data_IF_728445254499
#
_entry.id   IF_728445254499
#
_cell.length_a   1.000
_cell.length_b   1.000
_cell.length_c   1.000
_cell.angle_alpha   90.00
_cell.angle_beta   90.00
_cell.angle_gamma   90.00
#
_symmetry.space_group_name_H-M   'P 1'
#
loop_
_entity.id
_entity.type
_entity.pdbx_description
1 polymer ?
#
# COMPACT_ATOMS: atom_id res chain seq x y z
N UNK A 1 5.51 -5.41 -8.75
CA UNK A 1 4.71 -5.56 -7.70
C UNK A 1 5.55 -4.48 -6.72
N UNK A 2 4.79 -3.17 -6.30
CA UNK A 2 5.52 -1.92 -5.53
C UNK A 2 4.46 -1.77 -4.73
N UNK A 3 4.48 -2.82 -3.56
CA UNK A 3 4.05 -2.19 -2.53
C UNK A 3 3.23 -0.70 -1.78
N UNK A 4 5.08 0.09 -1.56
CA UNK A 4 4.55 1.33 -1.53
C UNK A 4 5.14 1.45 0.09
N UNK A 5 4.83 2.50 1.21
CA UNK A 5 4.86 2.23 2.23
C UNK A 5 5.46 4.04 2.73
N UNK A 6 4.65 4.86 2.30
CA UNK A 6 5.55 6.47 2.68
C UNK A 6 6.89 6.88 1.76
N UNK A 7 8.01 7.08 2.13
CA UNK A 7 8.90 7.89 1.74
C UNK A 7 10.24 6.64 1.89
N UNK A 8 9.95 6.14 2.86
CA UNK A 8 10.98 5.01 3.61
C UNK A 8 10.40 3.82 2.31
N UNK A 9 9.29 3.24 2.54
CA UNK A 9 9.17 2.29 1.73
C UNK A 9 9.67 2.69 0.18
N UNK A 10 9.08 3.81 -0.45
CA UNK A 10 9.78 4.18 -1.79
C UNK A 10 11.18 3.98 -1.74
N UNK A 11 12.20 4.26 -0.55
CA UNK A 11 13.82 4.32 -0.78
C UNK A 11 14.16 2.72 -0.93
N UNK A 12 13.28 2.11 0.18
CA UNK A 12 13.16 0.87 0.03
C UNK A 12 13.38 0.09 -1.32
N UNK A 13 12.66 0.28 -2.14
CA UNK A 13 11.54 -0.11 -3.23
C UNK A 13 12.59 0.48 -4.30
N UNK A 14 13.50 1.41 -4.24
CA UNK A 14 14.01 1.50 -5.07
C UNK A 14 15.49 0.96 -5.46
N UNK A 15 16.08 0.91 -3.82
CA UNK A 15 17.74 0.07 -3.73
C UNK A 15 16.90 -1.49 -3.71
N UNK A 16 15.94 -1.94 -3.48
CA UNK A 16 15.55 -3.03 -4.10
C UNK A 16 15.69 -3.13 -5.60
N UNK A 17 15.23 -2.78 -6.29
CA UNK A 17 14.72 -2.43 -7.47
C UNK A 17 16.19 -2.50 -8.19
N UNK A 18 17.19 -1.56 -7.73
CA UNK A 18 18.30 -1.51 -8.34
C UNK A 18 18.99 -2.56 -8.11
N UNK A 19 19.23 -3.37 -7.14
CA UNK A 19 19.72 -4.54 -6.86
C UNK A 19 19.93 -5.80 -7.62
N UNK A 20 18.34 -5.53 -7.89
CA UNK A 20 17.82 -6.58 -8.72
C UNK A 20 18.32 -6.35 -10.15
N UNK A 21 17.95 -5.02 -10.54
CA UNK A 21 18.65 -4.40 -12.09
C UNK A 21 20.14 -4.71 -12.22
N UNK A 22 20.93 -4.36 -11.19
CA UNK A 22 22.26 -4.71 -11.28
C UNK A 22 22.77 -5.59 -11.09
N UNK A 23 21.85 -6.95 -10.83
CA UNK A 23 21.85 -8.29 -11.21
C UNK A 23 21.58 -9.27 -12.37
N UNK A 24 20.23 -8.65 -13.12
CA UNK A 24 19.73 -9.10 -14.25
C UNK A 24 20.84 -8.82 -15.43
N UNK A 25 21.64 -10.19 -16.09
CA UNK A 25 22.24 -9.85 -17.02
C UNK A 25 21.36 -10.35 -18.13
N UNK A 26 21.56 -9.06 -19.25
CA UNK A 26 21.03 -8.80 -20.71
C UNK A 26 19.70 -8.56 -20.88
N UNK A 27 19.05 -8.28 -19.52
CA UNK A 27 17.60 -7.28 -19.21
C UNK A 27 17.84 -6.32 -18.01
N UNK A 28 17.05 -5.73 -17.76
CA UNK A 28 16.37 -4.91 -16.31
C UNK A 28 15.28 -4.94 -16.34
N UNK A 29 15.14 -4.34 -15.03
CA UNK A 29 13.69 -3.94 -14.53
C UNK A 29 12.74 -3.06 -15.16
N UNK A 30 13.10 -2.51 -16.08
CA UNK A 30 12.61 -1.82 -16.88
C UNK A 30 12.35 -2.49 -17.64
N UNK A 31 12.13 -3.77 -18.07
CA UNK A 31 12.16 -4.81 -19.45
C UNK A 31 10.31 -5.50 -19.14
N UNK A 32 10.32 -5.26 -17.98
CA UNK A 32 8.89 -5.74 -17.23
C UNK A 32 7.69 -5.61 -18.02
N UNK A 33 7.26 -6.55 -18.49
CA UNK A 33 5.74 -6.48 -18.97
C UNK A 33 4.57 -4.97 -18.49
N UNK A 34 4.55 -5.40 -16.79
CA UNK A 34 3.08 -5.32 -16.10
C UNK A 34 4.01 -4.50 -14.62
N UNK A 35 3.99 -3.39 -14.68
CA UNK A 35 4.11 -2.62 -13.71
C UNK A 35 2.44 -2.39 -12.43
N UNK A 36 2.29 -2.60 -11.64
CA UNK A 36 1.11 -2.78 -10.56
C UNK A 36 1.90 -1.78 -9.50
N UNK A 37 1.48 -0.98 -8.68
CA UNK A 37 1.97 0.03 -7.66
C UNK A 37 0.70 0.70 -7.01
N UNK A 38 1.29 0.35 -5.43
CA UNK A 38 0.32 0.69 -4.48
C UNK A 38 0.82 1.87 -3.72
N UNK A 39 0.27 3.44 -3.14
CA UNK A 39 0.84 4.10 -2.75
C UNK A 39 2.13 4.17 -3.25
N UNK A 40 2.86 5.14 -2.31
CA UNK A 40 4.82 5.43 -2.84
C UNK A 40 5.14 4.04 -3.76
N UNK A 41 4.92 3.29 -4.38
CA UNK A 41 5.13 1.74 -5.34
C UNK A 41 4.48 2.70 -6.66
N UNK A 42 3.09 3.40 -6.73
CA UNK A 42 2.50 4.02 -7.51
C UNK A 42 3.45 4.59 -8.65
N UNK A 43 4.68 5.47 -7.72
CA UNK A 43 4.98 6.49 -7.76
C UNK A 43 6.82 5.91 -8.73
N UNK A 44 7.03 5.02 -7.74
CA UNK A 44 8.16 3.75 -8.45
C UNK A 44 7.60 3.33 -9.89
N UNK A 45 6.45 2.46 -9.96
CA UNK A 45 5.72 1.60 -10.68
C UNK A 45 5.60 3.07 -12.26
N UNK A 46 5.33 3.93 -11.89
CA UNK A 46 4.89 5.15 -12.76
C UNK A 46 6.14 5.88 -13.55
N UNK A 47 7.36 5.64 -12.92
CA UNK A 47 8.93 5.86 -13.22
C UNK A 47 9.33 5.03 -14.33
N UNK A 48 9.11 3.72 -13.84
CA UNK A 48 9.35 2.21 -14.02
C UNK A 48 9.05 2.45 -15.80
N UNK A 49 7.63 2.08 -15.85
CA UNK A 49 6.97 2.27 -17.13
C UNK A 49 6.96 3.27 -17.87
N UNK A 50 8.06 4.06 -17.45
CA UNK A 50 8.23 5.41 -18.36
C UNK A 50 9.76 5.08 -18.74
N UNK A 51 9.92 3.60 -18.35
CA UNK A 51 11.79 3.35 -18.72
C UNK A 51 12.88 4.30 -18.07
N UNK A 52 12.15 5.07 -16.60
CA UNK A 52 13.16 5.65 -15.49
C UNK A 52 13.94 4.45 -14.93
N UNK A 53 15.35 4.37 -14.89
CA UNK A 53 15.80 3.41 -14.15
C UNK A 53 15.88 3.51 -12.05
N UNK A 54 16.27 2.51 -11.60
CA UNK A 54 16.20 2.50 -10.56
C UNK A 54 17.26 3.17 -9.97
N UNK A 55 18.35 3.04 -11.16
CA UNK A 55 19.91 4.64 -10.60
C UNK A 55 19.47 5.47 -10.58
N UNK A 56 18.63 6.54 -11.66
CA UNK A 56 18.01 7.75 -11.78
C UNK A 56 17.44 8.05 -11.00
N UNK A 57 16.49 6.81 -10.16
CA UNK A 57 15.42 7.60 -9.10
C UNK A 57 16.29 7.16 -7.50
N UNK A 58 17.37 6.53 -7.62
CA UNK A 58 18.48 6.67 -6.33
C UNK A 58 19.35 7.75 -6.68
N UNK A 59 19.27 8.09 -7.72
CA UNK A 59 19.94 9.59 -7.86
C UNK A 59 18.93 10.88 -7.29
N UNK A 60 17.30 10.76 -8.02
CA UNK A 60 16.64 11.35 -7.18
C UNK A 60 16.30 11.41 -5.86
N UNK A 61 16.22 10.26 -4.80
CA UNK A 61 16.59 10.21 -3.41
C UNK A 61 17.54 10.96 -2.85
N UNK A 62 18.79 10.72 -3.41
CA UNK A 62 20.14 11.80 -3.11
C UNK A 62 20.26 13.27 -3.37
N UNK A 63 19.36 13.42 -4.53
CA UNK A 63 19.21 15.12 -4.86
C UNK A 63 20.18 14.87 -5.94
N UNK A 64 21.11 14.32 -6.43
CA UNK A 64 21.87 14.09 -6.80
C UNK A 64 21.57 14.65 -8.40
N UNK A 65 20.13 13.99 -9.18
CA UNK A 65 19.73 13.92 -10.13
C UNK A 65 19.22 15.08 -10.72
N UNK A 66 19.69 15.17 -12.15
CA UNK A 66 18.95 16.45 -12.70
C UNK A 66 17.49 16.45 -12.93
N UNK A 67 16.75 15.41 -13.34
CA UNK A 67 15.83 15.27 -13.56
C UNK A 67 14.75 15.19 -12.55
N UNK A 68 15.02 14.02 -11.38
CA UNK A 68 13.83 14.08 -10.32
C UNK A 68 14.06 14.69 -9.04
N UNK A 69 14.17 16.11 -9.59
CA UNK A 69 14.04 17.04 -7.92
C UNK A 69 13.19 17.39 -7.77
N UNK A 70 13.03 16.87 -6.46
CA UNK A 70 12.11 17.42 -5.58
C UNK A 70 11.86 18.78 -5.57
N UNK A 71 10.46 19.24 -5.27
CA UNK A 71 10.23 20.88 -5.19
C UNK A 71 10.69 21.74 -4.30
N UNK A 72 10.80 21.53 -3.09
CA UNK A 72 11.32 21.95 -1.86
C UNK A 72 12.38 21.17 -0.67
N UNK A 73 12.92 21.72 -0.03
CA UNK A 73 13.28 21.72 1.09
C UNK A 73 12.38 21.03 1.86
N UNK A 74 11.24 20.92 1.75
CA UNK A 74 10.30 20.59 2.74
C UNK A 74 9.34 19.38 2.04
N UNK A 75 10.14 18.64 0.59
CA UNK A 75 9.34 17.77 0.38
C UNK A 75 8.15 18.24 -0.08
N UNK A 76 7.49 16.78 -0.66
CA UNK A 76 5.98 16.94 -0.75
C UNK A 76 4.97 17.30 0.09
N UNK A 77 5.17 17.63 1.22
CA UNK A 77 4.53 17.82 2.51
C UNK A 77 4.02 19.32 2.51
N UNK A 78 2.72 19.96 1.66
CA UNK A 78 2.52 20.87 2.02
C UNK A 78 1.23 20.82 2.87
N UNK A 79 1.10 21.68 4.24
CA UNK A 79 -0.14 21.63 4.69
C UNK A 79 -1.14 22.07 4.62
N UNK A 80 -2.88 21.51 4.66
CA UNK A 80 -3.97 21.61 4.29
C UNK A 80 -4.46 22.84 4.95
N UNK A 81 -3.42 24.03 5.02
CA UNK A 81 -4.28 25.52 5.66
C UNK A 81 -5.69 25.71 4.96
N UNK A 82 -5.71 25.78 3.61
CA UNK A 82 -6.98 26.10 3.22
C UNK A 82 -8.58 25.43 3.21
N UNK A 83 -8.04 23.78 3.74
CA UNK A 83 -8.96 23.07 4.53
C UNK A 83 -9.44 23.49 5.69
N UNK A 84 -8.14 24.02 6.71
CA UNK A 84 -8.33 23.82 7.65
C UNK A 84 -9.08 25.32 8.22
N UNK A 85 -8.86 26.55 7.11
CA UNK A 85 -9.01 27.81 7.26
C UNK A 85 -11.06 27.23 6.95
N UNK A 86 -11.26 26.84 5.70
CA UNK A 86 -12.71 26.22 5.70
C UNK A 86 -13.93 25.59 5.97
N UNK A 87 -12.65 25.00 7.07
CA UNK A 87 -13.42 24.08 8.72
C UNK A 87 -13.95 24.92 9.37
N UNK A 88 -13.12 25.38 9.75
CA UNK A 88 -12.77 26.84 11.20
C UNK A 88 -13.74 27.76 10.78
N UNK A 89 -14.37 28.27 9.73
CA UNK A 89 -15.28 28.96 8.80
C UNK A 89 -16.60 28.03 9.46
N UNK A 90 -17.17 26.85 9.37
CA UNK A 90 -18.41 26.33 10.15
C UNK A 90 -18.45 26.25 11.94
N UNK A 91 -16.73 26.82 12.38
CA UNK A 91 -17.15 27.05 13.90
C UNK A 91 -18.47 27.56 14.42
N UNK A 92 -18.74 28.97 14.04
CA UNK A 92 -20.15 29.69 14.65
C UNK A 92 -21.20 28.71 14.49
N UNK A 93 -21.17 28.16 13.48
CA UNK A 93 -22.61 26.87 13.43
C UNK A 93 -22.92 25.96 13.97
N UNK A 94 -21.61 24.95 13.92
CA UNK A 94 -21.07 23.57 15.33
C UNK A 94 -21.40 24.16 16.40
N UNK A 95 -20.84 25.54 17.11
CA UNK A 95 -21.24 25.85 18.50
C UNK A 95 -22.48 26.78 18.65
N UNK A 96 -23.08 26.80 17.77
CA UNK A 96 -24.89 27.36 17.67
C UNK A 96 -25.54 26.13 18.33
N UNK A 97 -25.22 25.21 17.11
CA UNK A 97 -25.97 23.75 17.45
C UNK A 97 -25.12 22.72 18.39
N UNK A 98 -24.66 22.82 18.73
CA UNK A 98 -23.98 22.70 20.31
C UNK A 98 -24.48 23.30 21.58
N UNK A 99 -24.72 24.19 21.38
CA UNK A 99 -25.62 25.24 22.16
C UNK A 99 -26.99 24.91 22.69
N UNK A 100 -27.64 24.60 21.33
CA UNK A 100 -28.89 23.96 20.99
C UNK A 100 -29.13 23.09 21.81
N UNK A 101 -28.29 22.10 21.26
CA UNK A 101 -28.20 20.77 21.79
C UNK A 101 -28.43 20.51 23.14
N UNK A 102 -27.31 21.22 24.00
CA UNK A 102 -27.30 21.79 25.56
C UNK A 102 -28.80 22.46 26.11
N UNK A 103 -29.14 23.23 25.19
CA UNK A 103 -30.21 23.49 25.94
C UNK A 103 -31.70 23.10 25.97
N UNK A 104 -31.78 21.91 24.66
CA UNK A 104 -33.01 20.89 24.49
C UNK A 104 -32.51 20.23 25.35
N UNK A 105 -31.43 19.36 25.98
CA UNK A 105 -31.04 17.99 26.36
C UNK A 105 -30.03 18.16 27.40
N UNK A 106 -30.61 18.73 28.56
CA UNK A 106 -29.76 19.71 29.78
C UNK A 106 -28.91 17.85 30.04
N UNK A 107 -27.99 17.94 30.31
CA UNK A 107 -26.98 16.27 30.79
C UNK A 107 -27.21 15.51 30.07
N UNK A 108 -27.60 15.52 28.65
CA UNK A 108 -27.07 14.39 27.44
C UNK A 108 -25.83 14.38 26.96
N UNK A 109 -25.43 15.82 26.90
CA UNK A 109 -23.92 15.51 26.46
C UNK A 109 -22.96 15.78 27.07
N UNK A 110 -22.03 14.86 26.84
CA UNK A 110 -20.75 14.71 27.75
C UNK A 110 -19.35 15.29 27.07
N UNK A 111 -18.23 15.47 27.93
CA UNK A 111 -17.21 16.45 27.35
C UNK A 111 -16.26 15.43 26.03
N UNK A 112 -17.11 13.84 25.58
CA UNK A 112 -16.20 13.28 24.75
C UNK A 112 -17.03 13.23 23.50
N UNK A 113 -18.70 13.66 23.61
CA UNK A 113 -19.71 14.00 22.45
C UNK A 113 -19.46 14.86 21.89
N UNK A 114 -19.00 16.35 23.05
CA UNK A 114 -18.53 17.71 22.60
C UNK A 114 -16.94 17.51 21.98
N UNK A 115 -15.91 16.77 22.32
CA UNK A 115 -15.06 16.50 21.35
C UNK A 115 -14.81 15.76 19.85
N UNK A 116 -16.43 15.16 20.00
CA UNK A 116 -16.56 14.06 19.00
C UNK A 116 -17.10 14.92 17.75
N UNK A 117 -18.56 16.04 18.17
CA UNK A 117 -18.64 16.93 17.67
C UNK A 117 -17.45 18.04 16.77
N UNK A 118 -16.83 18.70 17.79
CA UNK A 118 -15.78 19.21 17.25
C UNK A 118 -14.45 18.64 16.13
N UNK A 119 -14.26 17.48 16.14
CA UNK A 119 -13.39 16.99 15.29
C UNK A 119 -14.05 16.35 13.58
N UNK A 120 -15.72 17.17 13.57
CA UNK A 120 -16.04 17.68 12.36
C UNK A 120 -15.31 18.92 11.40
N UNK A 121 -14.71 19.17 12.88
CA UNK A 121 -13.91 20.75 12.42
C UNK A 121 -12.00 20.60 11.56
N UNK A 122 -11.81 19.11 12.01
CA UNK A 122 -10.77 18.77 11.62
C UNK A 122 -10.42 18.48 9.87
N UNK A 123 -9.68 18.77 9.14
CA UNK A 123 -9.41 18.55 7.83
C UNK A 123 -9.52 17.47 7.79
N UNK A 124 -9.49 16.91 6.53
CA UNK A 124 -9.51 15.78 5.92
C UNK A 124 -8.37 14.83 5.80
N UNK A 125 -7.30 15.79 5.73
CA UNK A 125 -5.62 15.43 5.76
C UNK A 125 -5.28 16.56 6.20
N UNK A 126 -3.65 16.33 7.16
CA UNK A 126 -3.22 17.20 7.50
C UNK A 126 -2.56 17.73 6.39
N UNK A 127 -1.72 17.21 5.39
CA UNK A 127 -1.26 17.38 3.64
C UNK A 127 -1.74 17.71 2.66
N UNK A 128 -1.70 18.74 1.99
CA UNK A 128 -2.50 18.46 0.53
C UNK A 128 -1.17 17.71 -0.49
N UNK A 129 -1.76 16.82 -0.97
CA UNK A 129 -1.05 15.98 -2.44
C UNK A 129 -1.04 16.68 -3.49
N UNK A 130 -1.12 18.15 -3.94
CA UNK A 130 -0.47 19.05 -4.98
C UNK A 130 0.73 18.97 -5.12
N UNK A 131 1.51 18.98 -4.40
CA UNK A 131 3.23 19.37 -4.88
C UNK A 131 3.56 18.14 -5.01
N UNK A 132 2.51 16.86 -5.08
CA UNK A 132 3.20 15.23 -5.40
C UNK A 132 2.40 15.63 -6.78
N UNK A 133 1.60 16.07 -7.27
CA UNK A 133 0.85 15.93 -8.55
C UNK A 133 1.99 16.70 -9.83
N UNK A 134 2.15 17.94 -9.35
CA UNK A 134 3.20 19.06 -9.80
C UNK A 134 4.14 18.34 -9.87
N UNK A 135 4.87 17.15 -9.12
CA UNK A 135 6.45 16.64 -9.26
C UNK A 135 6.57 15.74 -10.09
N UNK A 136 5.27 14.79 -10.20
CA UNK A 136 5.01 13.71 -11.35
C UNK A 136 4.67 14.13 -12.37
N UNK A 137 4.02 15.16 -12.48
CA UNK A 137 3.44 16.02 -13.95
C UNK A 137 4.90 16.50 -14.22
N UNK A 138 5.35 17.59 -13.91
CA UNK A 138 6.39 18.16 -14.47
C UNK A 138 7.85 16.77 -15.24
N UNK A 139 8.12 15.35 -14.36
CA UNK A 139 8.44 14.55 -15.06
C UNK A 139 7.59 13.86 -15.91
N UNK A 140 6.68 13.53 -15.67
CA UNK A 140 5.92 12.79 -17.13
C UNK A 140 5.37 13.23 -18.54
N UNK A 141 5.96 14.74 -18.15
CA UNK A 141 5.35 15.61 -19.43
C UNK A 141 6.90 16.21 -20.16
N UNK A 142 8.38 15.17 -20.08
CA UNK A 142 9.19 15.47 -20.13
C UNK A 142 9.19 15.00 -21.68
N UNK A 143 9.92 15.42 -22.55
CA UNK A 143 10.40 14.96 -23.98
C UNK A 143 10.55 13.19 -23.83
N UNK A 144 10.54 12.33 -24.50
CA UNK A 144 10.11 10.95 -24.21
C UNK A 144 9.37 10.29 -23.17
N UNK A 145 8.64 10.94 -22.27
CA UNK A 145 7.62 10.42 -21.26
C UNK A 145 6.60 10.41 -21.77
N UNK A 146 5.98 9.54 -20.61
CA UNK A 146 3.96 10.25 -21.03
C UNK A 146 3.17 10.02 -19.66
N UNK A 147 2.48 11.56 -19.28
CA UNK A 147 1.67 11.43 -18.30
C UNK A 147 0.34 11.09 -18.35
N UNK A 148 -0.01 9.76 -19.65
CA UNK A 148 -1.11 9.24 -20.08
C UNK A 148 -0.68 7.90 -19.76
N UNK A 149 -1.74 6.42 -19.31
CA UNK A 149 -1.90 5.49 -19.35
C UNK A 149 -1.69 4.93 -20.41
N UNK A 150 -2.22 5.54 -21.86
CA UNK A 150 -2.58 5.06 -23.07
C UNK A 150 -1.14 5.08 -24.19
N UNK A 151 -0.24 5.54 -23.56
CA UNK A 151 0.85 6.14 -24.42
C UNK A 151 2.66 5.87 -23.79
N UNK A 152 2.15 4.80 -22.83
CA UNK A 152 3.26 3.88 -22.09
C UNK A 152 3.29 2.69 -23.04
N UNK A 153 4.69 2.20 -23.29
CA UNK A 153 5.25 0.91 -24.02
C UNK A 153 4.52 -0.15 -22.92
N UNK A 154 5.03 -0.22 -21.67
CA UNK A 154 4.54 -1.08 -20.66
C UNK A 154 3.33 -1.04 -19.93
N UNK A 155 2.58 -2.06 -19.48
CA UNK A 155 1.44 -1.99 -18.47
C UNK A 155 1.32 -1.20 -17.49
N UNK A 156 0.92 -0.12 -17.34
CA UNK A 156 0.95 0.31 -16.06
C UNK A 156 -0.41 0.33 -14.81
N UNK A 157 -0.57 0.19 -13.96
CA UNK A 157 -1.68 -0.53 -13.09
C UNK A 157 -1.65 0.61 -11.41
N UNK A 158 -2.18 1.65 -11.24
CA UNK A 158 -1.98 2.30 -9.84
C UNK A 158 -3.21 1.71 -9.35
N UNK A 159 -3.14 1.17 -7.97
CA UNK A 159 -4.29 0.93 -7.26
C UNK A 159 -4.80 2.21 -6.28
N UNK A 160 -5.66 2.28 -6.08
CA UNK A 160 -6.40 3.26 -5.05
C UNK A 160 -7.87 2.93 -4.51
N UNK A 161 -8.28 3.20 -3.24
CA UNK A 161 -9.59 2.96 -3.00
C UNK A 161 -10.54 4.36 -3.06
N UNK A 162 -12.08 4.27 -3.30
CA UNK A 162 -13.01 5.11 -3.89
C UNK A 162 -12.93 5.20 -2.29
N UNK A 163 -13.61 6.24 -1.57
CA UNK A 163 -13.72 6.33 -0.22
C UNK A 163 -14.80 6.22 0.68
N UNK A 164 -16.17 7.00 -0.71
CA UNK A 164 -17.48 6.89 -0.05
C UNK A 164 -18.41 5.23 -0.64
N UNK A 165 -17.84 4.36 -1.19
CA UNK A 165 -18.30 3.11 -1.66
C UNK A 165 -17.42 1.77 -0.81
N UNK A 166 -15.64 2.16 -0.70
CA UNK A 166 -14.86 1.27 -0.03
C UNK A 166 -14.48 0.23 -1.16
N UNK A 167 -14.54 0.84 -2.61
CA UNK A 167 -14.21 -0.28 -3.27
C UNK A 167 -12.60 0.26 -4.00
N UNK A 168 -12.14 -1.34 -4.25
CA UNK A 168 -10.55 -1.36 -5.01
C UNK A 168 -10.81 -0.65 -6.49
N UNK A 169 -9.87 0.63 -6.90
CA UNK A 169 -10.70 0.69 -7.98
C UNK A 169 -8.75 1.19 -8.30
N UNK A 170 -8.60 0.87 -9.87
CA UNK A 170 -7.62 0.59 -10.86
C UNK A 170 -7.55 1.33 -11.73
N UNK A 171 -6.18 2.43 -11.54
CA UNK A 171 -6.19 3.33 -13.08
C UNK A 171 -4.89 2.54 -13.32
N UNK A 172 -5.51 2.52 -15.12
CA UNK A 172 -4.55 1.85 -16.23
C UNK A 172 -5.56 1.82 -17.25
N UNK A 173 -4.75 1.65 -18.64
CA UNK A 173 -5.20 1.90 -19.93
C UNK A 173 -6.40 1.13 -20.46
N UNK A 174 -6.44 -0.19 -19.79
CA UNK A 174 -7.32 -1.29 -19.72
C UNK A 174 -9.03 -1.02 -19.14
N UNK A 175 -9.03 0.13 -18.07
CA UNK A 175 -9.85 0.46 -17.10
C UNK A 175 -10.98 1.73 -17.67
N UNK A 176 -12.21 1.59 -17.45
CA UNK A 176 -12.84 2.98 -17.84
C UNK A 176 -12.56 4.51 -17.40
N UNK A 177 -11.47 4.83 -16.31
CA UNK A 177 -10.88 5.79 -16.24
C UNK A 177 -9.32 6.18 -16.70
N UNK A 178 -8.92 5.50 -17.95
CA UNK A 178 -7.34 5.49 -18.58
C UNK A 178 -7.59 7.33 -18.90
N UNK A 179 -8.45 7.79 -19.06
CA UNK A 179 -8.20 8.98 -19.01
C UNK A 179 -7.30 10.06 -18.08
N UNK A 180 -7.52 9.22 -16.95
CA UNK A 180 -7.12 10.00 -15.53
C UNK A 180 -5.83 9.80 -15.69
N UNK A 181 -4.86 11.47 -15.73
CA UNK A 181 -3.49 11.45 -16.01
C UNK A 181 -2.82 10.58 -14.45
N UNK A 182 -1.68 9.94 -15.22
CA UNK A 182 -0.67 9.07 -13.98
C UNK A 182 -0.38 9.74 -12.60
N UNK A 183 0.10 11.45 -13.14
CA UNK A 183 0.43 12.01 -11.60
C UNK A 183 -0.92 12.23 -10.81
N UNK A 184 -1.65 11.94 -10.62
CA UNK A 184 -3.18 12.09 -10.27
C UNK A 184 -3.74 10.81 -10.41
N UNK A 185 -3.51 9.59 -10.56
CA UNK A 185 -3.93 8.31 -10.26
C UNK A 185 -2.66 8.02 -9.13
N UNK A 186 -1.12 8.31 -9.21
CA UNK A 186 -0.06 8.07 -8.17
C UNK A 186 -0.84 8.79 -7.07
N UNK A 187 -1.21 10.40 -7.14
CA UNK A 187 -1.61 11.05 -6.21
C UNK A 187 -2.78 10.42 -4.87
N UNK A 188 -3.60 10.02 -5.79
CA UNK A 188 -5.08 9.46 -5.05
C UNK A 188 -4.01 7.78 -4.58
N UNK A 189 -3.68 7.10 -5.28
CA UNK A 189 -2.69 6.32 -5.00
C UNK A 189 -2.00 6.19 -3.19
N UNK A 190 -1.27 7.32 -3.45
CA UNK A 190 -0.52 7.90 -2.12
C UNK A 190 -1.52 8.50 -0.64
N UNK A 191 -2.60 8.77 -0.93
CA UNK A 191 -3.48 9.49 -0.17
C UNK A 191 -3.58 8.52 0.70
N UNK A 192 -2.96 8.76 1.87
CA UNK A 192 -3.20 7.82 3.72
C UNK A 192 -3.88 9.07 4.29
N UNK A 193 -5.07 8.14 4.15
CA UNK A 193 -5.83 9.04 5.31
C UNK A 193 -5.51 9.86 6.75
N UNK A 194 -5.98 10.33 7.27
CA UNK A 194 -5.37 11.51 8.12
C UNK A 194 -3.91 12.33 7.96
N UNK A 195 -3.63 11.53 7.04
CA UNK A 195 -1.98 12.07 6.67
C UNK A 195 -2.49 13.52 5.71
N UNK A 196 -2.76 12.97 4.17
CA UNK A 196 -3.39 13.14 3.18
C UNK A 196 -4.55 13.89 3.03
N UNK A 197 -4.89 14.97 2.50
CA UNK A 197 -6.78 15.02 2.14
C UNK A 197 -7.07 13.73 0.89
N UNK A 198 -8.05 13.21 0.96
CA UNK A 198 -8.49 12.36 -0.04
C UNK A 198 -8.22 13.41 -1.50
N UNK A 199 -8.30 12.34 -2.87
CA UNK A 199 -7.87 13.13 -3.54
C UNK A 199 -9.08 12.80 -5.16
N UNK A 200 -9.77 14.29 -5.30
CA UNK A 200 -11.28 13.97 -6.38
C UNK A 200 -10.80 13.96 -7.75
N UNK A 201 -11.09 12.86 -8.32
CA UNK A 201 -11.02 12.43 -9.77
C UNK A 201 -12.36 12.11 -9.90
N UNK A 202 -13.38 12.89 -11.49
CA UNK A 202 -14.72 12.35 -11.85
C UNK A 202 -15.51 12.69 -10.65
N UNK A 203 -15.67 13.12 -9.81
CA UNK A 203 -16.50 13.76 -8.57
C UNK A 203 -16.36 12.77 -7.12
N UNK A 204 -15.47 11.58 -7.99
CA UNK A 204 -15.56 10.39 -6.28
C UNK A 204 -14.14 11.16 -6.02
N UNK A 205 -13.91 11.02 -4.30
CA UNK A 205 -12.50 11.15 -3.97
C UNK A 205 -12.14 9.37 -3.63
N UNK A 206 -10.52 9.86 -3.84
CA UNK A 206 -10.10 8.70 -3.23
C UNK A 206 -9.02 8.50 -2.26
N UNK A 207 -8.83 7.39 -1.60
CA UNK A 207 -7.61 7.57 -0.74
C UNK A 207 -6.85 5.85 -0.76
N UNK A 208 -5.59 6.02 -0.19
CA UNK A 208 -4.73 5.20 -0.54
C UNK A 208 -5.21 3.50 -1.34
N UNK A 209 -4.36 3.15 -1.82
CA UNK A 209 -5.09 1.50 -2.24
C UNK A 209 -4.73 0.81 -1.62
N UNK A 210 -3.73 0.44 -0.06
CA UNK A 210 -3.07 -0.42 0.78
C UNK A 210 -4.44 -0.90 1.52
N UNK A 211 -5.09 -0.06 1.73
CA UNK A 211 -6.52 -0.57 2.71
C UNK A 211 -7.36 -1.66 1.54
N UNK A 212 -6.98 -1.36 0.48
CA UNK A 212 -7.84 -2.82 -0.33
C UNK A 212 -7.06 -3.85 -0.84
N UNK A 213 -5.50 -4.04 -0.31
CA UNK A 213 -4.95 -4.74 -0.80
C UNK A 213 -3.23 -4.42 -0.98
N UNK A 214 -2.45 -4.43 -0.37
CA UNK A 214 -1.12 -3.64 -0.34
C UNK A 214 -0.31 -4.15 -1.93
N UNK A 215 -0.70 -5.09 -2.42
CA UNK A 215 0.35 -5.82 -3.50
C UNK A 215 -0.65 -5.86 -4.80
N UNK A 216 -2.14 -5.83 -4.27
CA UNK A 216 -2.88 -5.96 -5.66
C UNK A 216 -2.24 -7.46 -6.50
N UNK A 217 -1.33 -8.46 -6.41
CA UNK A 217 -1.62 -9.55 -7.05
C UNK A 217 -1.87 -10.06 -8.01
N UNK A 218 -3.44 -10.28 -7.51
CA UNK A 218 -4.56 -10.66 -8.89
C UNK A 218 -4.54 -9.37 -9.77
N UNK A 219 -4.16 -8.93 -9.91
CA UNK A 219 -3.74 -7.61 -10.92
C UNK A 219 -3.14 -8.19 -12.33
N UNK A 220 -1.96 -7.90 -11.45
CA UNK A 220 -0.64 -8.78 -12.49
C UNK A 220 -1.11 -10.00 -12.92
N UNK A 221 -1.72 -11.27 -12.36
CA UNK A 221 -2.16 -12.81 -12.63
C UNK A 221 -3.58 -12.60 -14.08
N UNK A 222 -4.34 -11.57 -13.86
CA UNK A 222 -5.46 -10.93 -15.20
C UNK A 222 -4.49 -10.13 -15.91
N UNK A 223 -3.53 -9.90 -15.78
CA UNK A 223 -2.71 -9.42 -17.11
C UNK A 223 -1.94 -10.74 -17.85
N UNK A 224 -1.82 -12.13 -17.06
CA UNK A 224 -0.84 -13.34 -17.81
C UNK A 224 -0.17 -13.10 -16.60
N UNK A 225 0.94 -12.43 -15.84
CA UNK A 225 2.09 -12.37 -15.25
C UNK A 225 2.42 -13.99 -14.79
N UNK A 226 3.39 -14.80 -15.55
CA UNK A 226 3.89 -16.13 -14.89
C UNK A 226 4.73 -16.06 -13.92
N UNK A 227 5.58 -14.95 -13.46
CA UNK A 227 7.03 -14.65 -13.04
C UNK A 227 6.39 -12.73 -11.94
N UNK A 228 6.25 -12.75 -10.52
CA UNK A 228 5.55 -11.64 -10.03
C UNK A 228 6.83 -11.59 -8.88
N UNK A 229 7.43 -10.80 -9.36
CA UNK A 229 8.42 -9.56 -8.53
C UNK A 229 7.47 -9.22 -7.70
N UNK A 230 7.52 -9.64 -6.37
CA UNK A 230 6.70 -8.33 -5.35
C UNK A 230 7.62 -8.01 -4.50
N UNK A 231 7.87 -6.25 -4.10
CA UNK A 231 8.46 -5.31 -3.23
C UNK A 231 7.98 -5.23 -1.82
N UNK A 232 7.77 -5.56 -1.07
CA UNK A 232 7.21 -5.13 0.29
C UNK A 232 8.12 -4.53 1.49
N UNK A 233 8.28 -3.37 1.65
CA UNK A 233 8.76 -2.70 2.55
C UNK A 233 7.99 -3.03 3.97
N UNK A 234 6.68 -3.25 4.01
CA UNK A 234 5.31 -3.06 5.08
C UNK A 234 5.64 -3.91 6.31
N UNK A 235 6.63 -4.62 6.89
CA UNK A 235 7.01 -5.45 7.51
C UNK A 235 6.50 -5.73 9.07
N UNK A 236 5.74 -6.41 9.62
CA UNK A 236 5.96 -5.48 11.31
C UNK A 236 6.97 -6.45 11.87
N UNK A 237 7.42 -5.27 13.24
CA UNK A 237 8.89 -6.06 13.99
C UNK A 237 8.67 -7.31 14.30
N UNK A 238 9.37 -8.19 14.98
CA UNK A 238 9.31 -9.19 15.46
C UNK A 238 10.45 -8.75 17.07
N UNK A 239 9.59 -8.31 17.96
CA UNK A 239 10.46 -7.55 18.86
C UNK A 239 11.45 -8.94 20.01
N UNK A 240 10.87 -9.93 19.90
CA UNK A 240 11.06 -10.71 20.77
C UNK A 240 12.90 -11.22 20.95
N UNK A 241 13.05 -11.30 19.36
CA UNK A 241 14.38 -11.53 19.66
C UNK A 241 15.71 -10.31 19.25
N UNK A 242 14.86 -8.86 19.18
CA UNK A 242 15.55 -7.82 18.58
C UNK A 242 16.51 -7.20 19.50
N UNK A 243 17.80 -6.55 18.77
CA UNK A 243 18.83 -6.34 19.71
C UNK A 243 19.36 -4.76 19.06
N UNK A 244 17.71 -3.83 19.64
CA UNK A 244 18.05 -2.47 19.29
C UNK A 244 19.22 -1.53 19.51
N UNK A 245 19.63 -0.55 18.93
CA UNK A 245 21.04 -0.15 19.15
C UNK A 245 21.05 0.70 20.71
N UNK A 246 22.22 0.50 21.10
CA UNK A 246 22.70 1.35 22.73
C UNK A 246 22.28 2.47 22.56
N UNK A 247 21.15 2.97 23.53
CA UNK A 247 20.56 4.42 23.64
C UNK A 247 19.20 4.58 22.61
N UNK A 248 18.79 3.79 21.99
CA UNK A 248 17.54 3.26 21.34
C UNK A 248 16.57 2.91 22.16
N UNK A 249 16.74 1.42 23.27
CA UNK A 249 16.55 0.86 23.78
C UNK A 249 15.73 1.76 25.36
N UNK A 250 17.15 2.67 25.88
CA UNK A 250 16.82 3.35 26.81
C UNK A 250 15.65 4.55 26.29
N UNK A 251 15.63 5.12 25.30
CA UNK A 251 14.39 6.35 24.48
C UNK A 251 13.31 5.66 24.50
N UNK A 252 12.93 4.13 23.94
CA UNK A 252 11.90 3.67 23.44
C UNK A 252 11.22 2.56 24.69
N UNK A 253 11.75 2.15 25.64
CA UNK A 253 11.36 1.31 26.23
C UNK A 253 11.52 -0.50 25.99
N UNK A 254 10.73 -1.13 26.82
CA UNK A 254 11.00 -2.52 26.53
C UNK A 254 10.04 -3.20 25.46
N UNK A 255 8.64 -2.18 25.63
CA UNK A 255 7.78 -3.20 24.66
C UNK A 255 7.19 -2.19 23.95
N UNK A 256 6.39 -2.63 22.73
CA UNK A 256 6.26 -1.46 21.69
C UNK A 256 5.00 -0.48 22.18
N UNK A 257 4.52 -0.46 23.28
CA UNK A 257 2.90 -0.11 24.00
C UNK A 257 4.46 1.30 24.27
N UNK A 258 5.40 1.27 24.81
CA UNK A 258 6.37 2.30 25.36
C UNK A 258 6.53 3.75 24.19
N UNK A 259 6.87 3.04 22.96
CA UNK A 259 6.17 3.84 21.33
C UNK A 259 5.30 4.91 22.00
N UNK A 260 4.03 4.59 22.06
CA UNK A 260 2.92 5.14 22.79
C UNK A 260 2.19 5.17 21.36
N UNK A 261 1.06 5.80 21.09
CA UNK A 261 0.39 6.03 20.12
C UNK A 261 0.94 5.77 18.62
N UNK A 262 2.16 6.43 18.42
CA UNK A 262 3.15 5.98 17.11
C UNK A 262 3.25 4.81 16.66
N UNK A 263 3.95 4.03 17.95
CA UNK A 263 4.32 3.27 17.62
C UNK A 263 3.86 1.38 17.64
N UNK A 264 1.94 1.67 18.38
CA UNK A 264 1.30 0.87 18.53
C UNK A 264 0.70 0.67 17.20
N UNK A 265 0.25 2.41 16.43
CA UNK A 265 -0.39 2.42 15.28
C UNK A 265 0.74 1.77 14.48
N UNK A 266 1.55 2.32 14.46
CA UNK A 266 3.16 1.86 12.94
C UNK A 266 2.52 -0.12 12.95
N UNK A 267 3.32 -0.15 13.87
CA UNK A 267 3.25 -1.82 14.41
C UNK A 267 1.88 -2.74 13.62
N UNK A 268 0.35 -2.19 14.31
CA UNK A 268 -0.87 -2.84 13.79
C UNK A 268 -1.06 -2.59 12.42
N UNK A 269 -1.09 -1.18 11.75
CA UNK A 269 -0.95 -0.66 10.25
C UNK A 269 0.17 -2.12 9.51
N UNK A 270 1.30 -1.64 9.92
CA UNK A 270 2.19 -3.00 9.34
C UNK A 270 1.68 -4.38 9.49
N UNK A 271 0.93 -4.94 10.89
CA UNK A 271 0.70 -6.26 10.57
C UNK A 271 -0.28 -6.25 9.99
N UNK A 272 -1.57 -5.79 9.82
CA UNK A 272 -2.70 -5.70 9.31
C UNK A 272 -2.63 -5.67 7.80
N UNK A 273 -1.57 -4.85 6.52
CA UNK A 273 -1.06 -5.10 5.76
C UNK A 273 -0.14 -6.64 5.45
N UNK A 274 0.66 -6.39 5.91
CA UNK A 274 1.24 -7.85 5.78
C UNK A 274 0.89 -9.04 5.84
N UNK A 275 -0.21 -9.46 6.82
CA UNK A 275 -0.55 -10.34 6.74
C UNK A 275 -1.75 -10.47 5.54
N UNK A 276 -2.40 -9.10 5.32
CA UNK A 276 -3.39 -9.03 4.02
C UNK A 276 -2.54 -9.42 3.10
N UNK A 277 -1.22 -9.33 2.98
CA UNK A 277 -0.03 -9.71 1.75
C UNK A 277 0.06 -10.94 1.77
N UNK A 278 0.67 -11.66 2.74
CA UNK A 278 0.12 -12.97 2.54
C UNK A 278 -0.41 -14.03 2.73
N UNK A 279 -1.49 -13.95 3.00
CA UNK A 279 -2.85 -14.33 2.87
C UNK A 279 -3.56 -14.42 1.43
N UNK A 280 -3.42 -13.17 0.79
CA UNK A 280 -3.45 -12.63 -0.73
C UNK A 280 -2.62 -14.09 -1.84
N UNK A 281 -1.32 -13.89 -1.31
CA UNK A 281 -0.26 -14.89 -1.75
C UNK A 281 -0.55 -16.44 -1.43
N UNK A 282 -0.77 -16.28 -0.88
CA UNK A 282 -1.81 -17.59 -0.37
C UNK A 282 -2.61 -18.19 -1.16
N UNK A 283 -3.59 -17.59 -1.29
CA UNK A 283 -5.10 -17.48 -2.66
C UNK A 283 -4.38 -17.72 -3.81
N UNK A 284 -3.41 -16.72 -3.94
CA UNK A 284 -3.10 -16.85 -5.41
C UNK A 284 -2.16 -18.15 -5.94
N UNK A 285 -1.40 -18.43 -4.86
CA UNK A 285 -0.78 -19.84 -5.36
C UNK A 285 -1.83 -21.11 -5.18
N UNK A 286 -2.77 -21.52 -4.51
CA UNK A 286 -3.89 -21.99 -4.12
C UNK A 286 -4.59 -21.78 -6.03
N UNK A 287 -4.43 -21.07 -6.57
CA UNK A 287 -5.62 -20.47 -7.14
C UNK A 287 -4.52 -20.77 -8.85
N UNK A 288 -4.12 -20.31 -8.83
CA UNK A 288 -2.96 -20.37 -9.66
C UNK A 288 -1.53 -20.79 -9.73
N UNK A 289 -1.34 -22.21 -9.46
CA UNK A 289 0.02 -22.98 -9.04
C UNK A 289 1.30 -22.64 -10.29
N UNK A 290 1.01 -22.23 -11.40
CA UNK A 290 1.56 -21.66 -12.53
C UNK A 290 2.31 -20.40 -12.29
N UNK A 291 1.98 -19.69 -11.34
CA UNK A 291 2.63 -18.51 -10.96
C UNK A 291 3.45 -18.03 -10.02
N UNK A 292 4.64 -17.96 -10.54
CA UNK A 292 6.07 -17.57 -9.80
C UNK A 292 5.50 -16.53 -8.84
N UNK A 293 5.66 -16.57 -7.55
CA UNK A 293 6.09 -14.98 -7.11
C UNK A 293 7.45 -15.44 -6.16
N UNK A 294 8.25 -13.95 -6.49
CA UNK A 294 9.55 -13.58 -5.64
C UNK A 294 9.27 -12.89 -4.83
N UNK A 295 8.95 -12.93 -3.33
CA UNK A 295 8.55 -11.78 -2.45
C UNK A 295 10.03 -11.55 -1.99
N UNK A 296 10.63 -10.04 -1.56
CA UNK A 296 11.41 -9.28 -1.53
C UNK A 296 11.08 -8.66 0.02
N UNK A 297 11.08 -8.82 1.19
CA UNK A 297 11.01 -8.11 2.57
C UNK A 297 12.62 -7.66 2.98
N UNK A 298 12.30 -6.57 4.29
CA UNK A 298 12.72 -6.55 4.94
C UNK A 298 12.63 -7.83 6.19
N UNK A 299 13.83 -8.15 6.81
CA UNK A 299 13.96 -9.44 7.89
C UNK A 299 12.67 -9.04 8.94
N UNK A 300 11.89 -9.73 10.17
CA UNK A 300 11.15 -9.34 10.84
C UNK A 300 11.85 -9.06 12.23
N UNK A 301 12.76 -9.06 11.95
CA UNK A 301 13.86 -8.51 13.46
C UNK A 301 14.65 -7.40 12.68
N UNK A 302 14.75 -6.58 11.60
CA UNK A 302 15.00 -5.30 11.41
C UNK A 302 14.55 -4.04 11.41
N UNK A 303 15.71 -3.64 12.67
CA UNK A 303 15.57 -2.63 13.33
C UNK A 303 15.42 -0.93 12.20
N UNK A 304 15.83 -1.21 11.32
CA UNK A 304 16.34 -0.01 10.52
C UNK A 304 15.13 0.60 9.45
N UNK A 305 14.20 -0.85 9.39
CA UNK A 305 12.76 -0.69 8.85
C UNK A 305 11.32 -0.32 9.75
N UNK A 306 12.06 -0.83 11.21
CA UNK A 306 10.79 -0.76 11.53
C UNK A 306 10.89 1.44 12.37
N UNK A 307 11.87 1.37 13.09
CA UNK A 307 12.43 2.44 13.76
C UNK A 307 12.77 3.56 12.93
N UNK A 308 12.54 3.41 11.59
CA UNK A 308 12.25 4.76 10.72
C UNK A 308 10.75 4.77 10.28
N UNK A 309 10.05 5.93 10.82
CA UNK A 309 8.92 6.51 10.46
C UNK A 309 8.54 6.71 8.78
N UNK A 310 7.60 6.32 8.60
CA UNK A 310 7.69 5.91 6.86
C UNK A 310 7.45 6.65 6.00
N UNK A 311 7.76 8.03 6.66
CA UNK A 311 7.23 9.38 6.55
C UNK A 311 9.01 9.94 6.25
N UNK A 312 10.29 9.80 7.04
CA UNK A 312 10.73 9.80 7.66
C UNK A 312 12.16 10.39 6.42
N UNK A 313 12.42 11.71 5.36
CA UNK A 313 12.71 12.27 4.59
C UNK A 313 14.61 12.28 4.85
N UNK A 314 14.93 11.53 6.63
CA UNK A 314 16.36 12.20 6.80
C UNK A 314 17.02 10.50 6.58
N UNK A 315 15.68 9.27 6.98
CA UNK A 315 16.58 8.23 6.89
C UNK A 315 16.39 7.25 5.56
N UNK A 316 15.71 8.51 4.66
CA UNK A 316 15.71 7.86 2.88
C UNK A 316 17.06 7.26 2.27
N UNK A 317 17.76 7.60 2.57
CA UNK A 317 19.38 7.31 2.00
C UNK A 317 19.72 6.29 2.57
N UNK A 318 19.68 5.89 3.92
CA UNK A 318 20.17 4.58 4.36
C UNK A 318 19.31 3.64 4.16
N UNK A 319 18.49 3.79 4.12
CA UNK A 319 16.80 3.03 3.78
C UNK A 319 16.90 2.46 1.89
N UNK A 320 17.34 3.30 1.46
CA UNK A 320 18.09 3.07 0.43
C UNK A 320 18.97 1.94 -0.07
N UNK A 321 19.68 2.40 0.64
CA UNK A 321 21.45 1.12 0.70
C UNK A 321 20.96 0.16 1.16
N UNK A 322 20.34 0.12 2.15
CA UNK A 322 19.50 -0.92 2.99
C UNK A 322 18.49 -2.13 2.32
N UNK A 323 17.85 -1.26 1.27
CA UNK A 323 17.45 -2.21 0.24
C UNK A 323 17.94 -2.34 -0.94
N UNK A 324 19.05 -1.87 -1.22
CA UNK A 324 20.04 -2.97 -2.57
C UNK A 324 20.54 -3.79 -1.14
N UNK A 325 21.02 -3.98 -0.22
CA UNK A 325 21.64 -4.70 0.82
C UNK A 325 20.51 -5.87 1.09
N UNK A 326 19.81 -5.88 1.21
CA UNK A 326 18.23 -6.85 1.63
C UNK A 326 18.37 -8.04 0.20
N UNK A 327 18.33 -7.34 -0.96
CA UNK A 327 18.66 -7.94 -2.25
C UNK A 327 19.44 -8.92 -2.36
N UNK A 328 20.78 -8.23 -2.15
CA UNK A 328 22.14 -8.60 -2.29
C UNK A 328 22.35 -9.25 -1.11
N UNK A 329 21.92 -9.30 -0.52
CA UNK A 329 21.91 -10.62 0.64
C UNK A 329 21.04 -11.64 0.62
N UNK A 330 20.33 -11.34 0.79
CA UNK A 330 18.77 -12.95 0.63
C UNK A 330 19.18 -13.53 -0.68
N UNK A 331 19.87 -12.72 -1.76
CA UNK A 331 20.47 -13.85 -2.91
C UNK A 331 21.11 -14.50 -2.73
N UNK A 332 22.30 -13.93 -2.13
CA UNK A 332 23.43 -14.57 -1.19
C UNK A 332 23.15 -16.25 -0.44
N UNK A 333 21.64 -15.95 0.40
CA UNK A 333 21.41 -16.72 1.24
C UNK A 333 20.80 -17.64 0.33
N UNK A 334 20.07 -17.53 -0.81
CA UNK A 334 20.13 -18.53 -2.05
C UNK A 334 20.98 -19.04 -2.79
N UNK A 335 22.01 -18.50 -2.49
CA UNK A 335 23.48 -19.15 -3.37
C UNK A 335 23.68 -18.51 -4.36
N UNK A 336 22.81 -17.61 -5.17
CA UNK A 336 23.84 -16.77 -5.97
C UNK A 336 24.41 -15.64 -5.55
N UNK A 337 25.58 -15.91 -6.12
CA UNK A 337 26.63 -14.56 -5.38
C UNK A 337 26.02 -13.14 -5.78
N UNK A 338 26.17 -11.97 -4.66
CA UNK A 338 26.28 -10.34 -4.87
C UNK A 338 26.74 -10.38 -6.01
N UNK A 339 26.55 -9.25 -7.02
CA UNK A 339 27.40 -8.72 -8.14
C UNK A 339 28.51 -8.54 -8.29
N UNK A 340 29.63 -8.84 -8.84
CA UNK A 340 31.12 -8.17 -8.89
C UNK A 340 30.97 -6.54 -9.04
N UNK A 341 31.37 -5.89 -7.98
CA UNK A 341 31.63 -4.08 -8.19
C UNK A 341 31.94 -4.11 -9.59
N UNK A 342 32.67 -4.86 -10.09
CA UNK A 342 33.32 -4.32 -11.56
C UNK A 342 32.35 -4.56 -12.82
N UNK A 343 31.43 -5.32 -12.52
CA UNK A 343 30.42 -5.75 -13.42
C UNK A 343 28.93 -4.97 -13.30
N UNK A 344 28.37 -4.74 -12.03
CA UNK A 344 27.63 -3.57 -11.74
C UNK A 344 27.46 -2.83 -12.59
N UNK A 345 26.38 -2.24 -13.44
CA UNK A 345 26.34 -1.29 -14.29
C UNK A 345 26.35 0.35 -13.02
N UNK A 346 26.20 0.05 -12.55
CA UNK A 346 26.12 1.48 -11.85
C UNK A 346 26.91 1.76 -10.47
N UNK A 347 28.15 1.77 -10.37
CA UNK A 347 29.37 1.72 -9.32
C UNK A 347 29.32 2.58 -8.46
N UNK A 348 28.34 3.28 -8.37
CA UNK A 348 28.29 4.78 -7.53
C UNK A 348 28.03 4.20 -5.78
N UNK A 349 27.00 3.45 -5.63
CA UNK A 349 27.05 3.23 -4.01
C UNK A 349 28.30 1.89 -3.79
N UNK A 350 29.44 2.42 -2.59
CA UNK A 350 30.31 2.23 -2.05
C UNK A 350 29.78 0.73 -1.02
N UNK A 351 30.42 -0.70 -1.38
CA UNK A 351 29.75 -1.17 -0.50
C UNK A 351 30.47 -1.77 0.51
N UNK A 352 29.92 -1.09 2.16
CA UNK A 352 30.83 -0.77 3.39
C UNK A 352 30.51 -1.61 4.65
N UNK A 353 31.63 -2.73 4.67
CA UNK A 353 31.87 -3.59 5.86
C UNK A 353 30.73 -4.74 6.24
N UNK A 354 30.22 -5.70 5.05
CA UNK A 354 30.29 -7.12 5.66
C UNK A 354 30.72 -7.44 7.55
N UNK A 355 29.92 -7.78 7.80
CA UNK A 355 29.96 -8.28 9.72
C UNK A 355 28.59 -9.18 9.65
N UNK A 356 28.94 -10.24 10.09
CA UNK A 356 28.42 -11.43 11.09
C UNK A 356 26.73 -11.59 10.86
N UNK A 357 26.35 -11.70 9.57
CA UNK A 357 24.89 -12.44 9.31
C UNK A 357 25.21 -14.49 9.86
N UNK A 358 24.84 -14.19 11.56
CA UNK A 358 24.23 -15.90 11.98
C UNK A 358 23.40 -16.47 11.62
N UNK A 359 23.84 -17.50 11.98
CA UNK A 359 22.79 -19.05 11.54
C UNK A 359 21.08 -18.74 12.26
N UNK A 360 20.11 -18.19 11.79
CA UNK A 360 19.26 -18.10 12.19
C UNK A 360 18.05 -17.22 10.83
N UNK A 361 18.15 -19.01 10.05
CA UNK A 361 17.31 -18.51 8.68
C UNK A 361 16.01 -18.04 8.37
N UNK A 362 15.54 -17.16 9.01
CA UNK A 362 14.24 -16.80 8.04
C UNK A 362 14.73 -15.76 6.81
N UNK A 363 14.46 -16.13 5.59
CA UNK A 363 14.83 -16.04 4.62
C UNK A 363 14.38 -14.39 4.08
N UNK A 364 15.50 -13.82 3.75
CA UNK A 364 15.31 -12.61 3.04
C UNK A 364 14.10 -12.17 1.47
N UNK A 365 14.49 -13.35 1.25
CA UNK A 365 13.49 -13.98 -0.18
C UNK A 365 12.89 -15.09 0.10
N UNK A 366 11.77 -14.70 -0.43
CA UNK A 366 10.65 -16.01 -0.15
C UNK A 366 10.45 -16.40 -1.65
N UNK A 367 10.97 -17.44 -2.31
CA UNK A 367 10.70 -17.94 -3.38
C UNK A 367 9.30 -19.20 -3.68
N UNK A 368 8.49 -18.50 -4.15
CA UNK A 368 7.01 -19.07 -3.13
C UNK A 368 6.64 -20.34 -4.11
N UNK A 369 7.50 -21.19 -4.56
CA UNK A 369 7.64 -22.55 -5.15
C UNK A 369 7.85 -23.71 -4.10
N UNK A 370 8.71 -23.62 -3.50
CA UNK A 370 9.19 -24.79 -2.50
C UNK A 370 8.85 -24.90 -1.19
N UNK A 371 8.68 -23.44 -0.59
CA UNK A 371 8.49 -23.53 0.87
C UNK A 371 7.19 -24.13 1.11
N UNK A 372 7.16 -25.58 1.24
CA UNK A 372 5.98 -26.25 2.08
C UNK A 372 5.29 -24.81 3.16
N UNK A 373 4.34 -25.59 4.06
CA UNK A 373 3.51 -24.77 5.04
C UNK A 373 4.50 -24.92 6.14
N UNK A 374 4.45 -23.94 6.59
CA UNK A 374 4.84 -22.83 8.06
C UNK A 374 4.72 -24.35 9.26
N UNK A 375 5.97 -25.02 9.63
CA UNK A 375 5.86 -25.76 10.86
C UNK A 375 4.97 -25.00 11.96
N UNK A 376 3.74 -25.61 12.27
CA UNK A 376 3.35 -25.21 13.45
C UNK A 376 3.76 -25.11 14.78
N UNK A 377 3.50 -23.59 15.59
CA UNK A 377 4.77 -23.50 16.70
C UNK A 377 4.88 -24.54 17.62
N UNK A 378 5.90 -25.15 17.35
CA UNK A 378 6.11 -26.20 18.63
C UNK A 378 5.70 -26.17 19.76
N UNK A 379 4.57 -26.98 20.40
CA UNK A 379 4.61 -27.30 21.56
C UNK A 379 3.92 -26.51 22.69
N UNK A 380 2.81 -25.72 22.31
CA UNK A 380 2.15 -25.88 23.45
C UNK A 380 1.61 -27.02 23.98
N UNK A 381 2.46 -27.97 25.13
CA UNK A 381 1.99 -28.81 25.84
C UNK A 381 0.83 -29.19 26.96
N UNK A 382 0.22 -29.61 26.40
CA UNK A 382 -0.85 -29.97 27.38
C UNK A 382 -0.31 -30.48 28.56
N UNK A 383 -0.84 -30.41 29.83
CA UNK A 383 -0.19 -31.00 30.75
C UNK A 383 -0.93 -32.59 30.87
N UNK A 384 -0.12 -33.28 30.95
CA UNK A 384 -0.29 -34.84 31.09
C UNK A 384 -1.20 -35.28 31.82
N UNK A 385 -1.84 -36.25 32.18
CA UNK A 385 -3.18 -36.48 33.19
C UNK A 385 -1.92 -37.37 34.42
N UNK A 386 -0.80 -37.22 34.98
CA UNK A 386 -0.17 -38.62 36.31
C UNK A 386 -1.53 -38.57 37.15
N UNK A 387 -1.32 -40.15 36.84
CA UNK A 387 -2.68 -40.89 38.06
C UNK A 387 -2.35 -41.48 39.05
N UNK A 388 -2.66 -41.20 40.08
CA UNK A 388 -1.90 -42.16 41.32
C UNK A 388 -1.02 -41.36 42.23
N UNK A 389 -1.50 -41.15 43.91
CA UNK A 389 -2.16 -42.65 44.66
C UNK A 389 -2.68 -41.94 46.30
N UNK A 390 -4.08 -42.98 46.19
CA UNK A 390 -3.91 -43.12 47.81
C UNK A 390 -4.94 -41.89 48.51
N UNK A 391 -5.89 -42.08 48.99
CA UNK A 391 -7.01 -42.50 49.84
C UNK A 391 -7.04 -41.66 51.03
N UNK A 392 -8.35 -40.45 51.84
CA UNK A 392 -8.82 -40.05 53.17
C UNK A 392 -8.83 -39.03 52.75
N UNK A 393 -10.49 -38.39 53.55
CA UNK A 393 -11.88 -39.45 53.31
C UNK A 393 -13.42 -38.57 54.10
N UNK A 394 -14.04 -39.25 54.13
CA UNK A 394 -15.01 -38.61 54.50
C UNK A 394 -16.49 -37.45 54.26
N UNK A 395 -17.31 -37.62 54.07
CA UNK A 395 -18.34 -36.84 53.56
C UNK A 395 -18.89 -36.39 52.32
N UNK A 396 -19.73 -36.00 52.13
CA UNK A 396 -21.17 -36.50 52.42
C UNK A 396 -22.33 -35.28 52.09
N UNK A 397 -23.16 -35.65 51.72
CA UNK A 397 -24.62 -34.86 51.14
C UNK A 397 -24.38 -34.02 49.60
N UNK A 398 -25.43 -34.24 49.29
CA UNK A 398 -26.89 -34.43 48.73
C UNK A 398 -27.44 -33.94 47.20
N UNK A 399 -28.07 -34.77 46.40
CA UNK A 399 -28.37 -33.93 45.70
C UNK A 399 -30.31 -33.65 45.83
N UNK A 400 -30.63 -32.76 44.84
CA UNK A 400 -32.11 -33.14 44.09
C UNK A 400 -32.30 -32.33 42.76
N UNK A 401 -31.88 -33.33 41.84
CA UNK A 401 -32.60 -33.46 40.86
C UNK A 401 -33.55 -32.33 40.33
N UNK A 402 -33.84 -32.92 38.85
CA UNK A 402 -35.20 -32.30 38.16
C UNK A 402 -34.55 -31.21 37.34
N UNK A 403 -35.30 -30.77 36.50
CA UNK A 403 -35.49 -31.49 35.23
C UNK A 403 -35.66 -31.92 33.10
N UNK A 404 -35.91 -32.98 32.77
CA UNK A 404 -35.32 -32.86 31.45
C UNK A 404 -37.20 -32.29 30.16
N UNK A 405 -36.58 -32.02 29.45
CA UNK A 405 -37.94 -31.82 28.52
C UNK A 405 -36.75 -32.03 26.60
N UNK A 406 -37.53 -33.03 25.82
CA UNK A 406 -36.78 -33.39 24.89
C UNK A 406 -36.91 -32.62 23.53
N UNK A 407 -35.89 -32.69 22.15
CA UNK A 407 -36.29 -32.53 20.90
C UNK A 407 -37.88 -32.46 20.31
N UNK A 408 -37.52 -32.18 19.43
CA UNK A 408 -38.24 -32.40 17.91
C UNK A 408 -37.10 -31.30 17.00
N UNK A 409 -36.50 -31.47 16.07
CA UNK A 409 -37.12 -32.70 14.87
C UNK A 409 -37.64 -32.04 13.84
N UNK A 410 -36.26 -31.69 12.98
CA UNK A 410 -36.67 -31.08 11.59
C UNK A 410 -35.46 -31.56 11.01
N UNK A 411 -35.80 -31.29 9.40
CA UNK A 411 -34.78 -31.58 8.59
C UNK A 411 -34.20 -30.57 7.70
N UNK A 412 -32.82 -30.66 6.86
CA UNK A 412 -32.71 -29.21 6.25
C UNK A 412 -33.28 -28.65 5.17
N UNK A 413 -32.72 -27.32 4.30
CA UNK A 413 -33.25 -27.01 3.24
C UNK A 413 -31.98 -27.23 2.44
N UNK A 414 -32.10 -27.13 1.26
CA UNK A 414 -31.48 -26.74 0.01
C UNK A 414 -31.19 -25.79 -0.31
N UNK A 415 -30.43 -25.17 -0.45
CA UNK A 415 -29.45 -23.81 -1.36
C UNK A 415 -29.20 -24.14 -2.58
N UNK A 416 -29.91 -23.54 -3.50
CA UNK A 416 -29.41 -23.60 -5.01
C UNK A 416 -28.43 -22.75 -5.40
N UNK A 417 -27.76 -23.14 -6.42
CA UNK A 417 -26.37 -22.31 -6.66
C UNK A 417 -26.74 -20.26 -7.58
N UNK A 418 -25.91 -19.84 -7.33
CA UNK A 418 -26.32 -18.32 -7.52
C UNK A 418 -26.13 -18.31 -9.04
N UNK A 419 -26.83 -17.39 -9.65
CA UNK A 419 -27.26 -16.52 -10.87
C UNK A 419 -26.38 -15.39 -11.46
N UNK A 420 -25.67 -15.22 -12.23
CA UNK A 420 -25.17 -14.17 -12.98
C UNK A 420 -26.07 -12.99 -13.86
N UNK A 421 -26.00 -11.81 -13.20
CA UNK A 421 -26.77 -10.88 -13.89
C UNK A 421 -26.23 -10.11 -15.26
N UNK A 422 -26.40 -10.87 -16.45
CA UNK A 422 -25.95 -9.90 -17.40
C UNK A 422 -26.47 -10.61 -18.84
N UNK A 423 -27.14 -9.38 -19.79
CA UNK A 423 -27.84 -9.35 -20.97
C UNK A 423 -29.34 -9.73 -20.65
N UNK A 424 -30.55 -8.78 -20.90
CA UNK A 424 -31.53 -8.65 -21.19
C UNK A 424 -31.98 -7.54 -22.13
N UNK A 425 -31.66 -7.68 -23.31
CA UNK A 425 -31.93 -6.76 -24.35
C UNK A 425 -33.38 -6.45 -24.44
N UNK A 426 -33.96 -5.06 -24.37
CA UNK A 426 -35.43 -4.87 -25.04
C UNK A 426 -35.75 -3.86 -24.98
N UNK A 427 -36.14 -3.56 -26.23
CA UNK A 427 -35.75 -1.81 -27.49
C UNK A 427 -37.26 -1.29 -27.66
N UNK A 428 -37.54 -0.32 -27.95
CA UNK A 428 -38.52 0.36 -27.34
C UNK A 428 -39.96 1.08 -28.17
N UNK A 429 -40.99 1.49 -27.58
CA UNK A 429 -41.73 2.58 -28.28
C UNK A 429 -42.32 3.48 -27.00
N UNK A 430 -42.83 4.94 -27.17
CA UNK A 430 -42.86 5.51 -28.48
C UNK A 430 -43.62 6.64 -28.04
N UNK A 431 -43.42 7.43 -29.14
CA UNK A 431 -43.91 9.36 -29.08
C UNK A 431 -43.10 10.21 -28.35
N UNK A 432 -43.05 11.18 -28.32
CA UNK A 432 -43.13 11.77 -29.74
C UNK A 432 -43.55 13.85 -29.60
N UNK A 433 -42.69 14.23 -30.38
CA UNK A 433 -43.38 15.48 -29.75
C UNK A 433 -41.18 16.15 -30.61
N UNK A 434 -41.53 17.22 -31.59
CA UNK A 434 -40.16 18.12 -32.34
C UNK A 434 -40.52 19.31 -32.84
N UNK A 435 -39.47 19.85 -32.48
CA UNK A 435 -39.33 20.85 -33.55
C UNK A 435 -37.52 21.67 -34.01
N UNK A 436 -38.03 21.31 -34.90
CA UNK A 436 -37.27 22.01 -36.00
C UNK A 436 -35.84 22.37 -35.88
N UNK A 437 -34.86 21.96 -36.69
CA UNK A 437 -33.08 22.69 -37.07
C UNK A 437 -34.13 23.84 -38.32
N UNK A 438 -32.85 24.61 -38.61
CA UNK A 438 -32.10 24.34 -39.79
C UNK A 438 -30.42 24.26 -39.43
N UNK A 439 -29.55 23.70 -40.34
CA UNK A 439 -29.16 23.85 -41.34
C UNK A 439 -29.17 25.15 -42.53
N UNK A 440 -28.17 25.82 -43.23
CA UNK A 440 -27.03 24.86 -44.56
C UNK A 440 -26.45 26.38 -45.03
N UNK A 441 -25.10 25.70 -44.88
CA UNK A 441 -24.29 24.64 -45.90
C UNK A 441 -22.76 25.17 -46.34
N UNK A 442 -21.90 23.82 -46.12
CA UNK A 442 -20.61 23.91 -46.88
C UNK A 442 -19.94 24.85 -47.01
N UNK A 443 -18.12 23.94 -47.10
CA UNK A 443 -16.93 24.81 -47.47
C UNK A 443 -16.24 25.77 -46.83
N UNK A 444 -14.92 26.18 -46.85
CA UNK A 444 -13.80 25.55 -46.87
C UNK A 444 -12.57 26.20 -47.39
N UNK A 445 -11.74 25.36 -47.51
CA UNK A 445 -10.19 25.78 -48.14
C UNK A 445 -9.05 26.50 -47.09
N UNK A 446 -8.24 25.93 -46.77
CA UNK A 446 -7.05 26.68 -46.19
C UNK A 446 -6.51 27.92 -46.72
N UNK A 447 -5.48 28.78 -46.80
CA UNK A 447 -4.10 28.29 -46.74
C UNK A 447 -3.07 29.03 -45.95
N UNK A 448 -2.00 28.36 -45.28
CA UNK A 448 -0.80 29.14 -44.86
C UNK A 448 0.15 30.20 -46.04
N UNK A 449 0.28 31.00 -45.58
CA UNK A 449 1.75 30.82 -44.97
C UNK A 449 2.33 31.88 -44.13
N UNK A 450 3.43 31.41 -43.79
CA UNK A 450 4.74 32.15 -42.89
C UNK A 450 4.54 33.42 -42.58
N UNK A 451 5.86 33.12 -41.02
CA UNK A 451 7.41 33.49 -41.05
C UNK A 451 7.42 35.22 -40.40
N UNK A 452 8.48 35.06 -39.87
CA UNK A 452 9.11 36.19 -39.25
C UNK A 452 8.66 37.08 -37.80
N UNK A 453 9.57 36.79 -37.23
CA UNK A 453 9.49 37.93 -35.42
C UNK A 453 10.83 37.69 -34.74
#
# INVERSE_FOLDING_TARGET
MLCGGGITGLAYEIGALRALDDLLVGSTVNDFDVYVGTSAGSMVGALLANGITPTEMALGVEGTSQMLRPPSRWGIYRPNLAEAASRLLKLPRLTQEIAWELARHPGKLNPVDIAGMLSALLPSGVFSNSQLVRFLERVLTREGFSNDFRRLSAELHIVACALDSGERVVFSRFNKRAHVPISLAAAASTAIPQLFRPVRIDDVDYVDGGIKGISAIDVAVARGATLIVAINPIVPVDTRNLHPPDGVRDLLGDHLADLGMRGVCNQVFRGMLHDGLLDHIKLVRHNHPDVDILLIEPRPDDEKMFFHDLMSYSARLMVLQHGYESVSTGLYDLGIPPPDPAQARHPHLPPQRRAQAGAGAARQLRYAKSDAAPDAPDGVRAPAHAGGHRRRGRGGMRHPDNQEVEKAGGAPVEEGPPTTPEEALGSPSSDGSAEQRPDRDEAGHEPHPSNAG
#
